data_IF_117552964533
#
_entry.id   IF_117552964533
#
_cell.length_a   1.000
_cell.length_b   1.000
_cell.length_c   1.000
_cell.angle_alpha   90.00
_cell.angle_beta   90.00
_cell.angle_gamma   90.00
#
_symmetry.space_group_name_H-M   'P 1'
#
loop_
_entity.id
_entity.type
_entity.pdbx_description
1 polymer ?
#
# COMPACT_ATOMS: atom_id res chain seq x y z
N UNK A 1 -17.93 -13.65 7.17
CA UNK A 1 -16.61 -13.09 7.41
C UNK A 1 -17.13 -12.01 8.26
N UNK A 2 -16.39 -11.64 9.81
CA UNK A 2 -16.90 -10.22 10.19
C UNK A 2 -15.81 -9.72 11.22
N UNK A 3 -15.70 -8.55 10.48
CA UNK A 3 -14.67 -7.84 11.49
C UNK A 3 -15.05 -6.71 12.23
N UNK A 4 -14.70 -6.32 13.60
CA UNK A 4 -14.80 -4.90 14.15
C UNK A 4 -13.45 -4.28 14.02
N UNK A 5 -13.22 -3.13 13.18
CA UNK A 5 -12.25 -2.44 13.14
C UNK A 5 -12.30 -1.03 14.12
N UNK A 6 -11.59 -0.80 15.50
CA UNK A 6 -11.74 0.02 16.23
C UNK A 6 -10.65 1.23 15.77
N UNK A 7 -11.10 2.23 15.73
CA UNK A 7 -9.43 3.43 15.46
C UNK A 7 -9.26 3.96 16.34
N UNK A 8 -8.15 4.04 16.89
CA UNK A 8 -8.02 4.75 17.99
C UNK A 8 -7.24 6.10 17.27
N UNK A 9 -7.55 7.53 17.88
CA UNK A 9 -6.80 8.99 17.01
C UNK A 9 -5.73 9.20 17.82
N UNK A 10 -4.99 9.52 16.92
CA UNK A 10 -3.50 9.91 16.90
C UNK A 10 -3.71 10.82 16.19
N UNK A 11 -2.75 12.22 17.27
CA UNK A 11 -3.05 13.47 16.99
C UNK A 11 -1.39 14.11 17.07
N UNK A 12 -0.82 13.08 18.04
CA UNK A 12 0.64 13.40 17.96
C UNK A 12 1.81 12.47 18.27
N UNK A 13 2.75 12.34 18.03
CA UNK A 13 3.74 11.48 18.05
C UNK A 13 4.89 12.55 19.39
N UNK A 14 5.46 11.67 20.46
CA UNK A 14 6.55 11.90 21.26
C UNK A 14 7.19 10.74 21.48
N UNK A 15 8.44 11.45 21.60
CA UNK A 15 9.81 10.53 22.43
C UNK A 15 9.70 10.79 23.19
N UNK A 16 9.80 9.28 24.05
CA UNK A 16 9.73 9.21 26.10
C UNK A 16 10.58 7.91 26.48
N UNK A 17 10.80 8.45 27.55
CA UNK A 17 11.43 6.86 28.23
C UNK A 17 10.77 5.76 28.48
N UNK A 18 9.00 6.11 27.92
CA UNK A 18 8.03 5.00 27.61
C UNK A 18 7.15 5.05 27.07
N UNK A 19 6.89 3.95 26.03
CA UNK A 19 5.96 3.79 25.36
C UNK A 19 4.81 3.46 25.42
N UNK A 20 3.64 4.55 25.21
CA UNK A 20 2.44 4.20 26.00
C UNK A 20 1.75 5.54 24.80
N UNK A 21 -0.12 5.40 24.37
CA UNK A 21 -1.10 6.09 23.80
C UNK A 21 -1.50 6.51 25.11
N UNK A 22 -1.30 7.99 25.00
CA UNK A 22 -2.42 8.97 26.14
C UNK A 22 -2.98 9.99 25.64
N UNK A 23 -4.29 10.61 25.67
CA UNK A 23 -5.00 11.45 25.22
C UNK A 23 -4.87 12.00 23.85
N UNK A 24 -4.41 10.94 22.92
CA UNK A 24 -4.44 10.97 21.04
C UNK A 24 -2.85 11.36 20.71
N UNK A 25 -1.73 11.17 22.09
CA UNK A 25 -0.86 11.40 21.88
C UNK A 25 -0.05 10.05 21.99
N UNK A 26 0.84 9.74 20.89
CA UNK A 26 1.61 8.30 21.10
C UNK A 26 2.88 8.44 21.15
N UNK A 27 3.16 8.30 22.45
CA UNK A 27 4.43 7.99 23.10
C UNK A 27 5.29 7.18 22.99
N UNK A 28 7.17 7.31 22.55
CA UNK A 28 7.71 6.23 21.82
C UNK A 28 9.36 6.45 22.71
N UNK A 29 9.50 5.41 23.03
CA UNK A 29 11.03 4.57 23.81
C UNK A 29 11.73 4.20 22.74
N UNK A 30 12.77 5.16 22.06
CA UNK A 30 13.35 5.26 20.96
C UNK A 30 14.44 3.85 21.49
N UNK A 31 15.13 3.86 22.64
CA UNK A 31 15.99 2.66 22.67
C UNK A 31 15.05 1.22 22.77
N UNK A 32 13.97 0.87 23.30
CA UNK A 32 13.11 -0.14 23.15
C UNK A 32 13.09 -0.55 21.73
N UNK A 33 12.63 0.58 20.78
CA UNK A 33 12.75 0.20 19.15
C UNK A 33 14.16 -0.06 18.66
N UNK A 34 15.23 0.54 19.22
CA UNK A 34 16.34 0.71 18.62
C UNK A 34 16.83 -0.49 18.98
N UNK A 35 16.47 -1.47 20.20
CA UNK A 35 17.50 -2.52 20.79
C UNK A 35 16.40 -3.52 20.15
N UNK A 36 15.23 -3.32 19.64
CA UNK A 36 14.23 -4.44 18.67
C UNK A 36 14.95 -5.04 17.92
N UNK A 37 14.93 -3.49 16.96
CA UNK A 37 15.74 -3.73 15.50
C UNK A 37 16.87 -3.85 15.03
N UNK A 38 18.13 -3.74 16.48
CA UNK A 38 19.42 -4.29 16.28
C UNK A 38 19.53 -5.62 16.73
N UNK A 39 18.49 -6.70 17.22
CA UNK A 39 18.39 -7.69 17.06
C UNK A 39 18.46 -8.28 15.49
N UNK A 40 18.64 -8.30 14.75
CA UNK A 40 18.68 -8.27 13.32
C UNK A 40 20.33 -7.92 13.58
N UNK A 41 21.48 -8.99 13.36
CA UNK A 41 22.56 -9.18 12.88
C UNK A 41 23.22 -8.24 11.49
N UNK A 42 22.34 -7.98 10.81
CA UNK A 42 22.43 -7.44 9.41
C UNK A 42 22.12 -6.20 9.87
N UNK A 43 21.84 -5.57 10.78
CA UNK A 43 21.61 -3.82 10.66
C UNK A 43 22.64 -3.32 11.72
N UNK A 44 23.75 -2.19 11.23
CA UNK A 44 24.71 -2.10 12.22
C UNK A 44 23.93 -0.66 13.18
N UNK A 45 23.10 0.06 12.74
CA UNK A 45 22.70 1.23 13.49
C UNK A 45 21.47 1.72 12.94
N UNK A 46 20.72 2.25 13.84
CA UNK A 46 19.38 2.76 13.85
C UNK A 46 19.23 3.93 13.97
N UNK A 47 18.72 4.42 13.32
CA UNK A 47 18.03 6.21 13.67
C UNK A 47 16.37 6.05 13.59
N UNK A 48 15.91 6.69 14.73
CA UNK A 48 14.27 7.02 14.78
C UNK A 48 14.44 8.77 14.59
N UNK A 49 12.99 9.07 13.91
CA UNK A 49 13.17 10.30 13.82
C UNK A 49 11.56 10.68 13.71
N UNK A 50 10.63 11.50 13.34
CA UNK A 50 9.48 12.33 13.87
C UNK A 50 9.24 13.44 13.25
N UNK A 51 7.95 13.14 12.18
CA UNK A 51 7.72 14.04 10.96
C UNK A 51 6.19 14.55 11.37
N UNK A 52 6.15 15.52 11.44
CA UNK A 52 4.91 15.99 11.78
C UNK A 52 3.77 16.40 10.28
N UNK A 53 2.35 16.45 9.81
CA UNK A 53 1.81 17.42 8.79
C UNK A 53 2.52 18.70 9.37
N UNK A 54 2.58 19.67 8.13
CA UNK A 54 3.03 20.74 8.31
C UNK A 54 4.82 21.44 8.43
N UNK A 55 5.27 20.03 9.02
CA UNK A 55 6.38 20.54 9.28
C UNK A 55 7.81 20.63 7.93
N UNK A 56 8.63 21.51 8.03
CA UNK A 56 9.40 21.71 6.94
C UNK A 56 10.37 20.43 7.00
N UNK A 57 9.85 18.99 6.61
CA UNK A 57 10.74 17.87 6.47
C UNK A 57 10.22 17.41 5.30
N UNK A 58 11.37 16.61 4.81
CA UNK A 58 11.56 15.67 3.62
C UNK A 58 12.11 14.38 4.26
N UNK A 59 11.10 13.53 3.80
CA UNK A 59 11.35 11.75 4.23
C UNK A 59 12.11 11.41 2.96
N UNK A 60 12.82 10.72 2.51
CA UNK A 60 13.22 9.89 1.46
C UNK A 60 14.55 9.41 1.49
N UNK A 61 14.92 8.40 0.58
CA UNK A 61 14.06 7.47 -0.17
C UNK A 61 12.94 6.45 0.92
N UNK A 62 11.51 7.00 0.67
CA UNK A 62 10.45 6.28 1.24
C UNK A 62 10.41 4.46 1.00
N UNK A 63 10.70 3.38 1.42
CA UNK A 63 10.68 2.07 1.15
C UNK A 63 9.21 1.60 1.90
N UNK A 64 8.98 1.83 2.76
CA UNK A 64 7.26 1.54 2.72
C UNK A 64 6.27 2.52 4.40
N UNK A 65 5.09 2.28 3.84
CA UNK A 65 3.84 2.85 5.15
C UNK A 65 3.76 2.24 5.60
N UNK A 66 3.76 1.93 7.24
CA UNK A 66 2.55 1.32 8.09
C UNK A 66 2.05 1.47 8.62
N UNK A 67 0.59 1.24 8.87
CA UNK A 67 -0.28 2.06 10.13
C UNK A 67 0.38 0.61 11.38
N UNK A 68 0.56 1.26 12.34
CA UNK A 68 0.29 0.48 13.77
C UNK A 68 -1.24 -0.13 13.82
N UNK A 69 -1.09 -1.40 14.10
CA UNK A 69 -2.33 -1.83 14.43
C UNK A 69 -2.18 -2.95 15.59
N UNK A 70 -3.06 -3.48 16.16
CA UNK A 70 -3.11 -4.50 17.21
C UNK A 70 -4.47 -5.78 17.04
N UNK A 71 -4.30 -7.11 17.06
CA UNK A 71 -5.47 -7.64 16.91
C UNK A 71 -5.59 -8.38 18.69
N UNK A 72 -6.89 -7.57 18.71
CA UNK A 72 -7.90 -7.57 20.04
C UNK A 72 -8.61 -9.19 20.75
N UNK A 73 -9.44 -9.44 19.82
CA UNK A 73 -9.94 -10.71 19.30
C UNK A 73 -10.02 -11.70 18.36
N UNK A 74 -10.24 -12.69 18.36
CA UNK A 74 -10.15 -14.19 17.19
C UNK A 74 -9.06 -14.51 16.74
N UNK A 75 -8.84 -15.37 16.03
CA UNK A 75 -7.58 -15.74 15.44
C UNK A 75 -6.32 -14.82 15.19
N UNK A 76 -5.30 -15.59 14.84
CA UNK A 76 -3.88 -15.19 14.34
C UNK A 76 -3.92 -13.66 14.79
N UNK A 77 -3.37 -12.48 14.33
CA UNK A 77 -2.18 -11.64 14.60
C UNK A 77 -2.25 -10.52 13.26
N UNK A 78 -1.78 -9.58 13.22
CA UNK A 78 -1.22 -8.40 12.53
C UNK A 78 -0.21 -8.75 11.97
N UNK A 79 0.10 -9.00 10.61
CA UNK A 79 0.94 -9.76 9.12
C UNK A 79 0.99 -11.07 9.48
N UNK A 80 0.08 -11.91 9.17
CA UNK A 80 -0.17 -13.41 9.37
C UNK A 80 0.91 -13.71 8.48
N UNK A 81 2.30 -14.81 9.20
CA UNK A 81 3.02 -15.73 8.20
C UNK A 81 4.19 -14.52 8.34
N UNK A 82 4.77 -13.23 9.18
CA UNK A 82 5.84 -12.57 8.64
C UNK A 82 5.99 -11.84 10.27
N UNK A 83 4.70 -11.18 11.22
CA UNK A 83 5.41 -11.05 12.62
C UNK A 83 4.60 -12.41 13.05
N UNK A 84 3.52 -12.43 12.97
CA UNK A 84 2.62 -13.05 13.99
C UNK A 84 2.44 -14.53 12.77
N UNK A 85 2.35 -15.82 13.92
CA UNK A 85 2.20 -16.98 13.15
C UNK A 85 1.55 -17.08 11.89
N UNK A 86 1.40 -18.01 11.42
CA UNK A 86 0.71 -18.61 10.45
C UNK A 86 -0.90 -18.84 10.69
N UNK A 87 -1.79 -18.10 10.67
CA UNK A 87 -3.02 -18.16 10.49
C UNK A 87 -3.77 -17.54 9.81
N UNK A 88 -5.28 -17.81 9.50
CA UNK A 88 -6.21 -17.01 8.16
C UNK A 88 -7.01 -16.13 9.63
N UNK A 89 -6.82 -14.94 9.21
CA UNK A 89 -6.92 -13.48 10.00
C UNK A 89 -8.39 -12.85 8.98
N UNK A 90 -8.85 -11.61 9.80
CA UNK A 90 -9.95 -11.06 8.80
C UNK A 90 -11.09 -11.74 9.89
N UNK A 91 -11.08 -11.95 10.73
CA UNK A 91 -12.46 -12.47 12.00
C UNK A 91 -11.88 -11.31 13.17
N UNK A 92 -13.19 -11.71 14.11
CA UNK A 92 -12.90 -10.74 15.48
C UNK A 92 -13.02 -9.43 15.71
N UNK A 93 -11.97 -8.79 16.55
CA UNK A 93 -11.79 -7.72 16.82
C UNK A 93 -10.45 -6.90 16.70
N UNK A 94 -9.76 -5.84 16.06
CA UNK A 94 -8.95 -5.51 15.55
C UNK A 94 -8.76 -3.96 15.27
N UNK A 95 -7.86 -3.13 16.48
CA UNK A 95 -7.44 -1.97 17.03
C UNK A 95 -6.17 -1.39 15.80
N UNK A 96 -6.45 -0.05 15.21
CA UNK A 96 -5.65 0.76 14.50
C UNK A 96 -5.62 1.61 15.38
N UNK A 97 -4.16 2.37 14.82
CA UNK A 97 -3.90 3.64 15.37
C UNK A 97 -3.52 4.50 13.71
N UNK A 98 -5.06 5.66 14.52
CA UNK A 98 -5.62 6.55 13.19
C UNK A 98 -4.81 7.53 13.17
N UNK A 99 -4.41 8.13 12.51
CA UNK A 99 -3.64 9.27 12.21
C UNK A 99 -2.15 9.65 11.94
N UNK A 100 -1.50 8.27 12.56
CA UNK A 100 -0.08 8.31 12.49
C UNK A 100 -0.04 6.65 11.69
N UNK A 101 1.60 6.81 11.16
CA UNK A 101 2.28 5.64 10.78
C UNK A 101 3.79 5.67 11.07
N UNK A 102 4.40 3.91 10.72
CA UNK A 102 5.69 4.50 10.81
C UNK A 102 6.15 3.85 9.49
N UNK A 103 7.16 4.79 8.74
CA UNK A 103 7.67 5.10 7.89
C UNK A 103 9.44 4.68 7.82
N UNK A 104 9.35 3.24 6.55
CA UNK A 104 11.24 2.77 7.17
C UNK A 104 11.39 3.81 5.85
N UNK A 105 12.71 4.65 5.78
CA UNK A 105 13.20 5.34 4.89
C UNK A 105 14.88 5.13 5.14
N UNK A 106 16.06 5.95 3.87
CA UNK A 106 16.96 5.97 3.75
C UNK A 106 17.25 5.33 2.95
N UNK A 107 18.88 4.92 2.77
CA UNK A 107 19.69 4.07 2.09
C UNK A 107 18.76 2.63 1.97
N UNK A 108 18.54 2.31 0.71
CA UNK A 108 17.30 1.45 0.26
C UNK A 108 17.76 0.96 -1.12
N UNK A 109 17.38 -0.32 -1.53
CA UNK A 109 17.86 -1.14 -2.52
C UNK A 109 16.86 -0.31 -3.63
N UNK A 110 17.23 -0.17 -4.84
CA UNK A 110 16.43 -0.19 -6.05
C UNK A 110 16.15 1.74 -5.81
N UNK A 111 16.41 2.34 -7.19
CA UNK A 111 16.33 2.98 -7.97
C UNK A 111 14.98 4.14 -7.74
N UNK A 112 13.76 3.56 -7.01
CA UNK A 112 12.05 3.88 -7.86
C UNK A 112 12.07 4.19 -6.13
N UNK A 113 12.24 4.62 -4.98
CA UNK A 113 11.52 4.70 -3.60
C UNK A 113 11.74 6.60 -3.83
N UNK A 114 10.54 6.71 -2.95
CA UNK A 114 10.03 8.10 -3.44
C UNK A 114 10.62 9.28 -1.57
N UNK A 115 9.96 9.68 -2.41
CA UNK A 115 9.85 11.23 -1.45
C UNK A 115 8.33 11.36 -0.83
N UNK A 116 8.89 12.07 0.42
CA UNK A 116 7.21 12.24 1.43
C UNK A 116 7.88 13.53 1.82
N UNK A 117 7.08 15.02 1.04
CA UNK A 117 7.09 15.98 1.54
C UNK A 117 5.98 16.65 2.93
N UNK A 118 6.68 16.95 4.21
CA UNK A 118 5.41 16.92 4.91
C UNK A 118 4.55 18.76 4.96
N UNK A 119 5.35 19.27 4.08
CA UNK A 119 4.99 20.75 3.57
C UNK A 119 5.40 21.01 1.79
N UNK A 120 4.79 22.12 1.86
CA UNK A 120 4.60 22.90 0.34
C UNK A 120 4.14 21.73 -0.89
N UNK A 121 4.27 22.16 -1.83
CA UNK A 121 3.44 21.70 -3.26
C UNK A 121 3.48 19.82 -3.18
N UNK A 122 5.15 19.58 -2.88
CA UNK A 122 4.61 18.13 -2.52
C UNK A 122 3.82 17.15 -1.55
N UNK A 123 3.32 18.11 -0.10
CA UNK A 123 2.51 17.24 0.83
C UNK A 123 0.85 17.28 0.25
N UNK A 124 1.00 17.93 -1.01
CA UNK A 124 -0.06 17.95 -1.57
C UNK A 124 -1.51 17.06 -2.42
N UNK A 125 0.38 16.18 -2.87
CA UNK A 125 -0.23 14.82 -3.26
C UNK A 125 0.36 13.54 -2.88
N UNK A 126 0.88 13.61 -1.37
CA UNK A 126 0.69 12.37 -0.78
C UNK A 126 0.06 12.48 0.37
N UNK A 127 -0.83 11.14 0.73
CA UNK A 127 -1.38 11.10 1.81
C UNK A 127 -0.50 11.47 3.02
N UNK A 128 0.29 10.44 3.11
CA UNK A 128 1.15 10.53 4.14
C UNK A 128 1.81 11.68 4.82
N UNK A 129 1.45 12.93 4.64
CA UNK A 129 1.83 14.05 4.54
C UNK A 129 0.85 14.62 5.96
N UNK A 130 -0.35 13.95 5.60
CA UNK A 130 -1.33 14.26 6.64
C UNK A 130 -1.02 12.68 7.70
N UNK A 131 -0.36 12.66 8.23
CA UNK A 131 -0.02 11.30 9.36
C UNK A 131 1.09 12.45 10.14
N UNK A 132 1.31 11.84 11.22
CA UNK A 132 2.23 11.65 12.33
C UNK A 132 3.08 10.65 11.99
N UNK A 133 4.31 11.12 11.51
CA UNK A 133 5.19 9.97 10.91
C UNK A 133 6.49 9.79 11.78
N UNK A 134 6.59 8.30 12.44
CA UNK A 134 8.01 7.82 12.95
C UNK A 134 8.32 7.29 11.81
N UNK A 135 9.96 7.67 11.36
CA UNK A 135 10.70 7.99 10.49
C UNK A 135 11.74 6.33 11.09
N UNK A 136 11.82 5.22 10.45
CA UNK A 136 12.78 4.30 10.78
C UNK A 136 14.08 4.02 9.44
N UNK A 137 15.17 4.76 10.23
CA UNK A 137 16.10 4.74 9.15
C UNK A 137 17.28 3.91 9.88
N UNK A 138 17.82 2.95 9.08
CA UNK A 138 18.46 1.24 8.99
C UNK A 138 20.05 1.84 8.35
N UNK A 139 21.18 1.33 8.64
CA UNK A 139 22.16 1.31 8.13
C UNK A 139 22.44 0.09 8.11
N UNK A 140 22.87 -0.84 6.76
CA UNK A 140 23.19 -1.87 7.00
C UNK A 140 25.17 -2.56 7.87
N UNK A 141 25.15 -3.63 8.40
CA UNK A 141 26.54 -3.94 8.27
C UNK A 141 27.15 -4.47 6.84
N UNK A 142 28.37 -4.09 6.72
CA UNK A 142 29.45 -3.23 5.78
C UNK A 142 29.50 -4.85 4.89
N UNK A 143 29.13 -4.57 3.64
CA UNK A 143 29.01 -6.24 2.54
C UNK A 143 27.61 -7.15 2.61
N UNK A 144 26.94 -6.50 3.09
CA UNK A 144 25.58 -7.26 3.29
C UNK A 144 24.80 -6.90 1.35
N UNK A 145 24.52 -7.86 1.00
CA UNK A 145 23.83 -8.33 0.03
C UNK A 145 22.60 -7.53 0.00
N UNK A 146 21.81 -6.62 -1.10
CA UNK A 146 20.94 -5.92 -1.11
C UNK A 146 19.61 -6.62 -0.97
N UNK A 147 19.53 -7.48 -1.64
CA UNK A 147 18.15 -8.50 -0.97
C UNK A 147 17.92 -8.46 0.20
N UNK A 148 18.96 -8.72 1.03
CA UNK A 148 19.32 -9.15 2.34
C UNK A 148 18.42 -7.89 3.42
N UNK A 149 19.36 -7.18 3.05
CA UNK A 149 18.83 -5.25 3.04
C UNK A 149 17.26 -5.06 3.07
N UNK A 150 17.04 -5.10 2.11
CA UNK A 150 15.49 -5.04 1.78
C UNK A 150 14.79 -5.30 2.64
N UNK A 151 15.07 -7.01 2.88
CA UNK A 151 14.64 -7.59 3.85
C UNK A 151 14.59 -7.57 5.37
N UNK A 152 15.57 -7.04 5.80
CA UNK A 152 15.57 -6.35 7.22
C UNK A 152 15.32 -5.20 7.76
N UNK A 153 15.05 -4.02 6.40
CA UNK A 153 14.67 -2.81 6.60
C UNK A 153 12.84 -2.93 6.51
N UNK A 154 12.57 -4.36 6.09
CA UNK A 154 11.17 -4.61 5.70
C UNK A 154 10.16 -4.94 7.27
N UNK A 155 11.35 -6.05 7.99
CA UNK A 155 11.19 -6.39 8.96
C UNK A 155 10.96 -5.51 10.41
N UNK A 156 12.22 -4.43 10.55
CA UNK A 156 12.14 -3.37 10.89
C UNK A 156 11.27 -2.46 10.97
N UNK A 157 10.45 -2.50 10.41
CA UNK A 157 9.21 -0.94 9.94
C UNK A 157 8.07 -2.48 10.53
N UNK A 158 7.66 -3.60 9.70
CA UNK A 158 6.91 -4.17 10.31
C UNK A 158 6.92 -4.55 11.92
N UNK A 159 7.72 -5.01 12.14
CA UNK A 159 8.23 -4.87 14.02
C UNK A 159 7.91 -4.13 14.44
N UNK A 160 8.38 -2.45 14.02
CA UNK A 160 8.13 -1.58 15.05
C UNK A 160 6.69 -1.05 15.11
N UNK A 161 5.66 -1.12 13.77
CA UNK A 161 4.13 -0.95 13.77
C UNK A 161 3.57 -1.92 14.38
N UNK A 162 3.80 -3.22 14.49
CA UNK A 162 3.30 -4.18 15.60
C UNK A 162 3.84 -3.90 16.95
N UNK A 163 4.71 -3.47 17.56
CA UNK A 163 5.17 -3.16 18.95
C UNK A 163 4.21 -1.70 18.82
N UNK A 164 4.25 -1.10 17.88
CA UNK A 164 3.46 0.40 18.78
C UNK A 164 1.52 0.15 18.26
N UNK A 165 1.05 -1.04 17.51
CA UNK A 165 0.07 -1.23 17.49
C UNK A 165 -0.27 -1.93 18.95
N UNK A 166 0.42 -2.50 19.88
CA UNK A 166 0.11 -3.76 20.76
C UNK A 166 -0.34 -2.65 21.73
N UNK A 167 0.26 -1.17 21.76
CA UNK A 167 -0.25 -0.06 23.08
C UNK A 167 -1.75 0.08 22.78
N UNK A 168 -2.30 -0.06 21.54
CA UNK A 168 -3.78 0.23 21.31
C UNK A 168 -4.47 -0.81 21.89
N UNK A 169 -3.77 -2.23 22.44
CA UNK A 169 -4.78 -3.62 22.93
C UNK A 169 -5.96 -3.05 23.77
N UNK A 170 -5.58 -2.48 24.93
CA UNK A 170 -6.32 -1.87 26.06
C UNK A 170 -7.50 -1.33 26.13
N UNK A 171 -7.05 -0.03 24.86
CA UNK A 171 -7.45 1.05 24.62
C UNK A 171 -9.02 1.01 23.97
N UNK A 172 -9.80 1.91 24.65
CA UNK A 172 -11.66 1.96 23.80
C UNK A 172 -11.14 2.57 23.01
N UNK A 173 -11.89 1.94 21.46
CA UNK A 173 -11.78 2.92 20.27
C UNK A 173 -12.30 4.00 20.51
N UNK A 174 -11.85 5.40 19.38
CA UNK A 174 -13.02 6.55 19.64
C UNK A 174 -13.88 6.22 18.44
N UNK A 175 -13.43 5.59 17.43
CA UNK A 175 -14.82 4.82 16.33
C UNK A 175 -14.15 3.78 16.44
N UNK A 176 -15.50 2.59 15.90
CA UNK A 176 -15.59 1.22 15.11
C UNK A 176 -16.44 1.11 14.50
N UNK A 177 -15.97 0.32 13.70
CA UNK A 177 -17.09 -0.03 12.15
C UNK A 177 -16.84 -1.79 11.93
N UNK A 178 -18.12 -1.65 12.07
CA UNK A 178 -17.97 -3.47 11.54
C UNK A 178 -18.06 -4.02 10.56
N UNK A 179 -17.63 -4.84 9.74
CA UNK A 179 -17.58 -5.51 8.07
C UNK A 179 -17.77 -6.89 8.02
N UNK A 180 -18.76 -7.10 7.68
CA UNK A 180 -19.33 -8.61 7.29
C UNK A 180 -19.75 -9.21 5.91
N UNK A 181 -18.74 -9.70 5.62
CA UNK A 181 -18.94 -10.81 4.32
C UNK A 181 -19.50 -11.53 4.48
N UNK A 182 -20.96 -12.29 3.71
CA UNK A 182 -21.65 -12.98 4.44
C UNK A 182 -20.83 -14.30 3.01
N UNK A 183 -21.30 -15.42 2.79
CA UNK A 183 -21.20 -16.89 2.26
C UNK A 183 -21.75 -16.55 0.89
N UNK A 184 -20.90 -16.89 -0.14
CA UNK A 184 -21.91 -16.77 -1.40
C UNK A 184 -23.00 -17.06 -1.17
N UNK A 185 -23.99 -18.43 -0.92
CA UNK A 185 -25.13 -18.84 -0.85
C UNK A 185 -25.95 -17.58 0.20
N UNK A 186 -25.23 -17.33 1.27
CA UNK A 186 -26.04 -16.42 2.30
C UNK A 186 -26.69 -15.53 1.55
N UNK A 187 -25.45 -14.46 0.58
CA UNK A 187 -25.07 -13.17 -0.30
C UNK A 187 -26.23 -13.80 -1.22
N UNK A 188 -25.77 -14.31 -1.91
CA UNK A 188 -27.47 -14.33 -3.00
C UNK A 188 -28.67 -14.62 -2.38
N UNK A 189 -28.70 -14.93 -1.16
CA UNK A 189 -30.45 -15.34 -0.29
C UNK A 189 -31.01 -13.75 0.01
N UNK A 190 -29.92 -13.09 0.70
CA UNK A 190 -29.76 -11.71 1.19
C UNK A 190 -30.16 -10.36 0.10
N UNK A 191 -29.28 -10.35 -0.99
CA UNK A 191 -29.39 -9.47 -1.85
C UNK A 191 -29.75 -10.22 -3.20
N UNK A 192 -31.11 -10.62 -3.24
CA UNK A 192 -31.53 -11.76 -4.40
C UNK A 192 -31.26 -10.58 -5.88
N UNK A 193 -31.36 -9.17 -5.64
CA UNK A 193 -31.57 -8.31 -6.79
C UNK A 193 -30.54 -7.42 -6.83
N UNK A 194 -29.76 -7.86 -6.31
CA UNK A 194 -28.37 -6.75 -6.36
C UNK A 194 -27.10 -7.71 -7.38
N UNK A 195 -26.85 -6.56 -8.25
CA UNK A 195 -25.39 -7.13 -8.94
C UNK A 195 -24.76 -7.70 -7.99
N UNK A 196 -23.92 -8.96 -8.05
CA UNK A 196 -22.81 -9.61 -7.32
C UNK A 196 -20.95 -9.15 -8.08
N UNK A 197 -20.62 -8.05 -7.28
CA UNK A 197 -19.70 -7.99 -7.73
C UNK A 197 -18.41 -8.32 -6.67
N UNK A 198 -17.49 -8.65 -7.08
CA UNK A 198 -15.75 -8.70 -6.92
C UNK A 198 -14.81 -7.79 -7.03
N UNK A 199 -13.68 -7.62 -5.89
CA UNK A 199 -13.16 -6.52 -6.58
C UNK A 199 -11.77 -7.70 -6.78
N UNK A 200 -10.97 -7.20 -7.77
CA UNK A 200 -10.26 -8.40 -8.51
C UNK A 200 -8.67 -6.88 -8.26
N UNK A 201 -7.57 -7.39 -6.81
CA UNK A 201 -6.82 -6.89 -6.79
C UNK A 201 -5.24 -7.61 -7.02
N UNK A 202 -4.94 -6.87 -8.18
CA UNK A 202 -3.33 -7.57 -8.88
C UNK A 202 -2.46 -6.81 -7.47
N UNK A 203 -1.44 -7.48 -7.62
CA UNK A 203 -0.44 -7.88 -7.02
C UNK A 203 0.90 -7.51 -7.76
N UNK A 204 1.72 -6.28 -7.14
CA UNK A 204 3.49 -5.95 -7.75
C UNK A 204 3.99 -7.03 -7.79
N UNK A 205 4.65 -8.57 -8.50
CA UNK A 205 5.15 -9.40 -8.80
C UNK A 205 6.31 -9.50 -10.08
N UNK A 206 6.67 -8.54 -10.34
CA UNK A 206 7.27 -8.33 -11.68
C UNK A 206 9.24 -8.54 -11.50
N UNK A 207 9.18 -9.12 -10.93
CA UNK A 207 10.72 -10.45 -10.55
C UNK A 207 11.46 -9.50 -9.57
N UNK A 208 12.97 -9.29 -9.60
CA UNK A 208 13.50 -8.82 -8.31
C UNK A 208 13.27 -8.09 -7.40
N UNK A 209 13.25 -7.82 -6.36
CA UNK A 209 12.74 -6.32 -5.44
C UNK A 209 11.63 -6.16 -5.55
N UNK A 210 10.56 -6.69 -6.24
CA UNK A 210 8.93 -6.47 -6.64
C UNK A 210 8.17 -7.51 -6.19
N UNK A 211 8.34 -7.79 -5.00
CA UNK A 211 7.64 -8.60 -4.44
C UNK A 211 6.44 -7.95 -3.17
N UNK A 212 5.51 -8.30 -3.69
CA UNK A 212 4.22 -8.14 -2.39
C UNK A 212 3.87 -9.35 -1.68
N UNK A 213 3.96 -9.49 -0.69
CA UNK A 213 3.60 -10.85 0.04
C UNK A 213 2.20 -11.47 0.60
N UNK A 214 1.93 -12.50 0.66
CA UNK A 214 0.27 -12.95 0.87
C UNK A 214 0.75 -13.57 2.04
N UNK A 215 0.03 -13.94 3.24
CA UNK A 215 0.56 -14.34 4.13
C UNK A 215 1.94 -15.16 4.47
N UNK A 216 2.99 -13.93 3.83
CA UNK A 216 4.31 -14.06 4.27
C UNK A 216 5.00 -15.09 3.12
N UNK A 217 3.62 -15.09 2.16
CA UNK A 217 4.26 -15.85 1.03
C UNK A 217 4.28 -14.88 -0.72
N UNK A 218 5.18 -15.03 -0.89
CA UNK A 218 5.48 -13.65 -2.19
C UNK A 218 4.48 -14.83 -3.63
N UNK A 219 3.86 -13.60 -3.87
CA UNK A 219 2.56 -13.06 -4.51
C UNK A 219 3.19 -14.08 -5.85
N UNK A 220 4.32 -13.76 -6.27
CA UNK A 220 4.87 -14.57 -7.59
C UNK A 220 4.82 -15.83 -7.50
N UNK A 221 4.42 -16.58 -6.52
CA UNK A 221 5.06 -17.99 -5.76
C UNK A 221 3.26 -18.65 -6.08
N UNK A 222 1.96 -17.55 -6.24
CA UNK A 222 0.82 -17.79 -6.21
C UNK A 222 -0.23 -18.13 -6.95
N UNK A 223 -0.97 -18.74 -7.49
CA UNK A 223 -2.12 -18.80 -9.01
C UNK A 223 -2.85 -17.30 -8.25
N UNK A 224 -3.41 -17.01 -9.12
CA UNK A 224 -4.83 -16.12 -8.19
C UNK A 224 -5.75 -17.28 -7.54
N UNK A 225 -5.89 -16.11 -6.79
CA UNK A 225 -7.23 -16.78 -5.49
C UNK A 225 -7.91 -16.03 -4.59
N UNK A 226 -8.90 -16.34 -4.25
CA UNK A 226 -9.46 -15.96 -3.14
C UNK A 226 -9.40 -15.81 -1.74
N UNK A 227 -9.45 -14.41 -1.27
CA UNK A 227 -9.47 -13.67 0.29
C UNK A 227 -10.50 -13.28 0.29
N UNK A 228 -10.71 -13.36 1.66
CA UNK A 228 -11.98 -11.96 2.30
C UNK A 228 -11.72 -11.27 2.11
N UNK A 229 -12.59 -9.65 2.19
CA UNK A 229 -12.23 -8.59 1.99
C UNK A 229 -11.20 -8.48 3.37
N UNK A 230 -11.85 -8.50 4.30
CA UNK A 230 -11.51 -8.06 5.92
C UNK A 230 -9.81 -8.86 6.17
N UNK A 231 -9.47 -9.47 5.58
CA UNK A 231 -8.30 -10.22 5.59
C UNK A 231 -6.76 -9.02 5.46
N UNK A 232 -7.59 -8.35 4.39
CA UNK A 232 -6.56 -7.21 4.08
C UNK A 232 -6.31 -6.03 5.50
N UNK A 233 -7.44 -5.99 5.88
CA UNK A 233 -7.61 -4.82 6.94
C UNK A 233 -6.39 -5.68 8.35
N UNK A 234 -6.16 -7.18 8.71
CA UNK A 234 -5.48 -7.31 9.43
C UNK A 234 -3.99 -8.04 9.13
N UNK A 235 -3.45 -7.39 8.03
CA UNK A 235 -2.13 -7.28 7.54
C UNK A 235 -2.13 -8.88 6.73
N UNK A 236 -2.54 -9.70 5.62
CA UNK A 236 -2.62 -10.45 5.04
C UNK A 236 -1.68 -9.89 4.15
N UNK A 237 -2.06 -9.27 3.69
CA UNK A 237 -0.80 -8.90 2.11
C UNK A 237 0.00 -7.72 2.78
N UNK A 238 0.86 -7.14 2.86
CA UNK A 238 2.18 -6.59 3.05
C UNK A 238 3.08 -6.19 1.53
N UNK A 239 3.52 -5.01 1.69
CA UNK A 239 4.36 -4.15 0.33
C UNK A 239 5.57 -4.89 0.69
N UNK A 240 6.41 -5.23 -0.28
CA UNK A 240 7.75 -5.02 0.11
C UNK A 240 8.44 -5.26 -1.76
N UNK A 241 7.75 -4.80 -2.17
CA UNK A 241 8.11 -3.83 -4.01
C UNK A 241 9.06 -2.84 -3.56
N UNK A 242 9.53 -2.91 -5.05
CA UNK A 242 10.20 -1.62 -5.26
C UNK A 242 9.72 -0.97 -6.48
N UNK A 243 8.81 -0.56 -6.96
CA UNK A 243 8.53 0.29 -7.93
C UNK A 243 8.17 1.73 -7.67
N UNK A 244 8.14 2.74 -9.24
CA UNK A 244 7.14 3.72 -9.21
C UNK A 244 6.64 4.21 -7.70
N UNK A 245 7.01 5.26 -6.60
CA UNK A 245 7.05 5.97 -5.52
C UNK A 245 5.37 6.52 -5.71
N UNK A 246 4.90 6.73 -6.76
CA UNK A 246 3.59 7.22 -6.90
C UNK A 246 2.16 6.78 -7.00
N UNK A 247 3.20 5.16 -8.13
CA UNK A 247 1.35 4.08 -8.13
C UNK A 247 2.14 3.25 -6.94
N UNK A 248 3.02 2.74 -6.19
CA UNK A 248 2.95 1.82 -5.19
C UNK A 248 1.81 1.94 -4.49
N UNK A 249 1.68 0.52 -4.36
CA UNK A 249 0.87 0.15 -2.70
C UNK A 249 1.86 -0.12 -1.64
N UNK A 250 1.62 0.74 -0.59
CA UNK A 250 2.45 0.92 0.69
C UNK A 250 1.49 -0.61 1.74
N UNK A 251 2.14 -0.88 2.20
CA UNK A 251 1.26 -1.99 3.56
C UNK A 251 0.16 -1.25 3.82
N UNK A 252 0.41 0.43 4.42
CA UNK A 252 -0.83 1.44 4.23
C UNK A 252 -1.89 1.46 3.91
N UNK A 253 -1.76 1.16 2.37
CA UNK A 253 -2.36 1.47 1.19
C UNK A 253 -3.14 0.14 1.82
N UNK A 254 -3.02 -1.16 1.74
CA UNK A 254 -3.40 -2.37 1.69
C UNK A 254 -3.89 -2.73 3.07
N UNK A 255 -3.48 -2.37 3.98
CA UNK A 255 -4.25 -2.23 5.57
C UNK A 255 -5.54 -1.13 5.48
N UNK A 256 -5.84 -0.16 4.21
CA UNK A 256 -6.56 0.90 4.00
C UNK A 256 -7.34 0.82 2.88
N UNK A 257 -7.31 -0.39 1.90
CA UNK A 257 -7.59 -0.22 0.91
C UNK A 257 -9.01 0.49 0.38
N UNK A 258 -9.09 1.82 -0.08
CA UNK A 258 -10.26 2.37 -0.30
C UNK A 258 -11.33 1.76 -1.01
N UNK A 259 -10.81 1.03 -2.17
CA UNK A 259 -11.49 0.13 -3.23
C UNK A 259 -13.10 -0.75 -2.03
N UNK A 260 -11.77 -1.51 -1.16
CA UNK A 260 -12.74 -2.78 -0.42
C UNK A 260 -13.30 -1.58 0.52
N UNK A 261 -13.03 -0.59 0.95
CA UNK A 261 -14.00 0.28 2.38
C UNK A 261 -15.37 0.89 1.42
N UNK A 262 -15.10 1.51 -0.08
CA UNK A 262 -16.42 1.58 -0.84
C UNK A 262 -17.10 0.57 -1.02
N UNK A 263 -16.77 -0.77 -1.42
CA UNK A 263 -17.65 -1.97 -1.75
C UNK A 263 -18.38 -2.40 -0.35
N UNK A 264 -17.43 -1.96 0.26
CA UNK A 264 -17.99 -2.48 1.74
C UNK A 264 -19.78 -1.17 2.11
N UNK A 265 -19.07 -0.28 1.92
CA UNK A 265 -20.27 1.39 2.18
C UNK A 265 -21.32 1.19 0.89
N UNK A 266 -20.77 -0.12 -0.46
CA UNK A 266 -22.43 -0.29 -1.25
C UNK A 266 -22.80 -1.48 -1.04
N UNK A 267 -22.19 -2.68 -0.63
CA UNK A 267 -22.74 -3.76 -0.44
C UNK A 267 -24.08 -3.51 0.20
N UNK A 268 -24.89 -4.21 -0.29
CA UNK A 268 -26.36 -4.39 0.37
C UNK A 268 -26.97 -3.38 -0.17
N UNK A 269 -26.83 -2.20 -0.35
CA UNK A 269 -27.65 -1.33 -1.37
C UNK A 269 -27.27 -0.85 -2.60
N UNK A 270 -26.31 -1.07 -3.31
CA UNK A 270 -26.34 -0.95 -4.49
C UNK A 270 -25.69 -2.06 -5.72
N UNK A 271 -24.45 -2.82 -4.72
CA UNK A 271 -23.94 -4.34 -5.10
C UNK A 271 -24.03 -5.35 -3.76
N UNK A 272 -24.03 -6.53 -4.40
CA UNK A 272 -23.32 -7.46 -2.98
C UNK A 272 -22.12 -7.95 -3.46
N UNK A 273 -21.36 -7.21 -2.62
CA UNK A 273 -19.44 -7.60 -2.85
C UNK A 273 -19.06 -8.53 -1.85
N UNK A 274 -18.92 -10.13 -2.89
CA UNK A 274 -18.63 -10.95 -2.87
C UNK A 274 -17.34 -11.50 -2.41
N UNK A 275 -16.37 -10.87 -2.66
CA UNK A 275 -14.93 -10.39 -1.99
C UNK A 275 -13.84 -10.04 -3.12
N UNK A 276 -12.65 -10.80 -2.05
CA UNK A 276 -11.41 -10.18 -3.36
C UNK A 276 -10.78 -11.49 -4.04
N UNK A 277 -11.07 -11.33 -5.12
CA UNK A 277 -9.71 -11.93 -5.68
C UNK A 277 -8.38 -11.41 -5.73
N UNK A 278 -7.36 -12.01 -5.35
CA UNK A 278 -6.10 -11.56 -5.76
C UNK A 278 -5.33 -11.91 -6.83
N UNK A 279 -4.34 -11.17 -7.64
CA UNK A 279 -4.17 -12.02 -8.58
C UNK A 279 -2.68 -11.54 -8.91
N UNK A 280 -1.69 -11.82 -9.74
CA UNK A 280 -0.30 -11.57 -9.67
C UNK A 280 0.40 -10.34 -11.07
N UNK A 281 1.30 -9.90 -11.16
CA UNK A 281 1.46 -9.06 -11.84
C UNK A 281 3.11 -9.74 -12.60
N UNK A 282 3.53 -10.25 -13.72
CA UNK A 282 4.51 -11.05 -14.12
C UNK A 282 4.98 -10.46 -14.86
N UNK A 283 6.51 -10.86 -15.33
CA UNK A 283 6.82 -10.36 -16.31
C UNK A 283 6.72 -11.01 -17.73
N UNK A 284 7.09 -12.26 -17.45
CA UNK A 284 6.70 -13.17 -18.98
C UNK A 284 5.15 -12.87 -19.34
N UNK A 285 5.05 -13.35 -20.55
CA UNK A 285 3.35 -13.49 -20.94
C UNK A 285 2.43 -14.30 -21.08
N UNK A 286 3.65 -15.63 -20.91
CA UNK A 286 2.74 -16.87 -20.22
C UNK A 286 2.51 -16.79 -18.93
N UNK A 287 3.14 -16.21 -17.73
CA UNK A 287 2.34 -16.21 -16.69
C UNK A 287 1.71 -15.08 -16.67
N UNK A 288 1.42 -13.98 -17.43
CA UNK A 288 0.05 -12.80 -17.59
C UNK A 288 -0.68 -13.71 -17.59
N UNK A 289 -0.61 -14.60 -19.24
CA UNK A 289 -1.51 -15.22 -19.78
C UNK A 289 -2.70 -16.38 -18.76
N UNK A 290 -1.70 -17.09 -17.55
CA UNK A 290 -2.06 -18.04 -16.66
C UNK A 290 -2.64 -17.01 -15.60
N UNK A 291 -2.32 -16.20 -15.20
CA UNK A 291 -3.03 -15.20 -14.17
C UNK A 291 -4.11 -14.63 -14.43
N UNK A 292 -4.28 -13.76 -15.67
CA UNK A 292 -5.49 -13.92 -16.05
C UNK A 292 -6.45 -14.73 -16.61
N UNK A 293 -6.18 -15.63 -17.23
CA UNK A 293 -7.28 -16.92 -17.16
C UNK A 293 -7.76 -17.72 -15.95
N UNK A 294 -6.68 -17.38 -15.21
CA UNK A 294 -7.25 -18.00 -13.81
C UNK A 294 -8.03 -16.94 -12.91
N UNK A 295 -8.39 -15.84 -12.68
CA UNK A 295 -8.77 -14.64 -12.42
C UNK A 295 -10.31 -14.58 -13.30
N UNK A 296 -10.03 -14.41 -14.65
CA UNK A 296 -11.37 -14.74 -15.46
C UNK A 296 -12.10 -15.72 -15.32
N UNK A 297 -11.47 -17.43 -15.15
CA UNK A 297 -12.31 -18.44 -14.82
C UNK A 297 -13.27 -18.41 -13.19
N UNK A 298 -12.20 -17.57 -12.00
CA UNK A 298 -12.53 -17.41 -10.81
C UNK A 298 -14.08 -16.43 -11.07
N UNK A 299 -14.30 -15.32 -11.81
CA UNK A 299 -15.10 -14.71 -12.10
C UNK A 299 -16.29 -15.10 -12.64
N UNK A 300 -15.87 -16.23 -13.65
CA UNK A 300 -16.92 -16.92 -14.38
C UNK A 300 -17.70 -18.39 -13.19
N UNK A 301 -17.12 -18.70 -12.25
CA UNK A 301 -17.45 -20.09 -11.61
C UNK A 301 -17.97 -19.55 -10.46
N UNK A 302 -17.23 -18.09 -9.80
CA UNK A 302 -18.74 -17.22 -8.50
C UNK A 302 -20.20 -17.14 -9.87
N UNK A 303 -19.88 -17.04 -10.87
CA UNK A 303 -20.92 -16.40 -11.68
C UNK A 303 -21.21 -15.13 -11.30
N UNK A 304 -20.54 -13.96 -11.10
CA UNK A 304 -20.43 -12.45 -10.86
C UNK A 304 -20.92 -11.73 -11.84
N UNK A 305 -21.59 -10.33 -11.40
CA UNK A 305 -22.11 -9.60 -12.88
C UNK A 305 -21.31 -8.39 -13.08
N UNK A 306 -20.36 -8.25 -12.20
CA UNK A 306 -18.86 -7.52 -12.22
C UNK A 306 -18.13 -7.68 -11.32
N UNK A 307 -16.68 -6.52 -11.70
CA UNK A 307 -15.55 -7.02 -11.43
C UNK A 307 -14.92 -5.55 -11.63
N UNK A 308 -14.52 -5.30 -10.55
CA UNK A 308 -13.59 -4.00 -10.26
C UNK A 308 -12.29 -4.69 -10.36
N UNK A 309 -11.10 -3.82 -10.94
CA UNK A 309 -9.92 -4.58 -11.48
C UNK A 309 -9.04 -3.27 -11.15
N UNK A 310 -8.10 -3.48 -10.12
CA UNK A 310 -6.89 -2.57 -9.88
C UNK A 310 -5.36 -2.77 -10.07
N UNK A 311 -4.40 -2.13 -10.64
CA UNK A 311 -3.35 -2.42 -11.26
C UNK A 311 -2.45 -2.04 -9.88
N UNK A 312 -0.83 -2.33 -9.69
CA UNK A 312 0.05 -1.94 -9.18
C UNK A 312 1.20 -1.41 -9.64
N UNK A 313 1.43 -0.43 -10.66
CA UNK A 313 2.78 0.29 -10.99
C UNK A 313 2.18 0.55 -12.48
N UNK A 314 3.30 0.59 -12.95
CA UNK A 314 3.26 1.27 -14.68
C UNK A 314 3.78 0.28 -15.38
N UNK A 315 2.95 0.71 -16.84
CA UNK A 315 4.15 -0.16 -18.09
C UNK A 315 3.69 -1.33 -18.06
N UNK A 316 4.56 -2.40 -17.94
CA UNK A 316 4.09 -4.32 -17.86
C UNK A 316 3.17 -4.24 -17.62
N UNK A 317 2.30 -3.58 -16.13
CA UNK A 317 1.24 -4.08 -15.16
C UNK A 317 0.18 -3.65 -16.08
N UNK A 318 0.10 -2.70 -16.65
CA UNK A 318 -1.14 -1.79 -18.08
C UNK A 318 -1.44 -3.45 -18.72
N UNK A 319 -0.21 -4.13 -19.45
CA UNK A 319 -0.50 -5.33 -20.28
C UNK A 319 -1.37 -6.29 -19.25
N UNK A 320 -1.28 -6.45 -17.90
CA UNK A 320 -1.71 -7.42 -17.12
C UNK A 320 -3.04 -6.96 -16.93
N UNK A 321 -3.39 -5.69 -16.56
CA UNK A 321 -4.40 -4.80 -16.39
C UNK A 321 -5.47 -5.37 -17.58
N UNK A 322 -5.20 -5.14 -18.51
CA UNK A 322 -6.09 -4.96 -20.13
C UNK A 322 -6.29 -6.49 -19.96
N UNK A 323 -5.57 -7.40 -19.93
CA UNK A 323 -5.59 -8.36 -20.42
C UNK A 323 -6.39 -9.02 -19.23
N UNK A 324 -6.59 -9.05 -17.78
CA UNK A 324 -7.75 -9.18 -17.21
C UNK A 324 -9.21 -8.59 -17.83
N UNK A 325 -9.04 -7.48 -18.15
CA UNK A 325 -10.09 -6.63 -17.88
C UNK A 325 -10.73 -7.28 -19.70
N UNK A 326 -10.34 -7.93 -20.47
CA UNK A 326 -10.48 -8.18 -21.61
C UNK A 326 -10.98 -9.80 -21.45
N UNK A 327 -10.30 -10.70 -20.87
CA UNK A 327 -10.66 -11.93 -20.28
C UNK A 327 -11.69 -12.13 -19.49
N UNK A 328 -11.78 -11.10 -18.26
CA UNK A 328 -13.00 -11.29 -17.77
C UNK A 328 -14.52 -10.49 -18.41
N UNK A 329 -14.74 -9.58 -19.25
CA UNK A 329 -15.50 -9.19 -20.06
C UNK A 329 -16.19 -10.31 -21.13
N UNK A 330 -14.83 -11.13 -22.12
CA UNK A 330 -15.20 -12.55 -22.23
C UNK A 330 -15.73 -13.36 -22.01
N UNK A 331 -16.45 -13.44 -20.65
CA UNK A 331 -16.71 -14.42 -20.00
C UNK A 331 -18.29 -13.82 -19.50
N UNK A 332 -18.87 -12.61 -20.39
CA UNK A 332 -19.59 -12.17 -19.68
C UNK A 332 -19.80 -10.95 -18.33
N UNK A 333 -18.94 -11.03 -18.06
CA UNK A 333 -18.66 -10.29 -16.54
C UNK A 333 -18.54 -8.80 -16.55
N UNK A 334 -19.17 -7.63 -16.50
CA UNK A 334 -18.31 -6.35 -16.75
C UNK A 334 -17.61 -5.68 -15.93
N UNK A 335 -16.68 -5.04 -15.90
CA UNK A 335 -15.53 -4.82 -15.47
C UNK A 335 -15.21 -3.28 -15.60
N UNK A 336 -14.52 -2.66 -14.39
CA UNK A 336 -14.09 -1.03 -14.29
C UNK A 336 -13.22 -1.49 -13.86
N UNK A 337 -11.59 -1.09 -14.90
CA UNK A 337 -10.71 -1.06 -14.15
C UNK A 337 -9.98 0.18 -13.31
N UNK A 338 -9.10 0.40 -12.85
CA UNK A 338 -8.55 1.65 -11.69
C UNK A 338 -7.37 1.19 -11.79
N UNK A 339 -6.49 2.52 -12.36
CA UNK A 339 -4.81 2.79 -13.13
C UNK A 339 -4.49 4.26 -12.92
N UNK A 340 -3.42 4.38 -13.33
CA UNK A 340 -2.81 5.49 -13.27
C UNK A 340 -2.31 6.09 -14.44
N UNK A 341 -1.96 7.32 -14.97
CA UNK A 341 -1.33 7.57 -16.65
C UNK A 341 -0.31 8.18 -16.14
N UNK A 342 0.16 7.69 -17.67
CA UNK A 342 1.55 8.17 -17.91
C UNK A 342 2.15 8.58 -19.29
N UNK A 343 0.81 9.78 -19.67
CA UNK A 343 0.21 10.46 -20.12
C UNK A 343 1.19 11.67 -20.86
N UNK A 344 2.65 11.70 -20.55
CA UNK A 344 3.40 12.84 -20.48
C UNK A 344 3.55 14.00 -20.13
N UNK A 345 4.31 15.14 -19.69
CA UNK A 345 4.20 16.17 -19.10
C UNK A 345 3.40 16.94 -19.80
N UNK A 346 2.80 16.82 -20.49
CA UNK A 346 1.62 17.95 -21.56
C UNK A 346 0.32 16.96 -21.23
N UNK A 347 0.15 16.03 -21.17
CA UNK A 347 -1.24 14.71 -20.55
C UNK A 347 -1.44 14.58 -21.97
N UNK A 348 -0.59 14.58 -23.07
CA UNK A 348 -1.19 14.52 -24.62
C UNK A 348 -0.31 12.99 -25.32
N UNK A 349 0.52 12.00 -24.36
CA UNK A 349 0.87 11.10 -24.79
C UNK A 349 -0.17 9.82 -24.76
N UNK A 350 -0.37 8.51 -25.28
CA UNK A 350 -0.88 7.39 -24.81
C UNK A 350 -0.74 7.14 -22.97
N UNK A 351 -1.84 7.17 -22.93
CA UNK A 351 -1.76 7.46 -21.33
C UNK A 351 -1.55 5.88 -21.16
N UNK A 352 -1.55 4.63 -21.39
CA UNK A 352 -1.22 3.17 -21.10
C UNK A 352 -0.66 2.72 -22.23
N UNK A 353 0.46 1.58 -21.60
CA UNK A 353 1.46 0.76 -22.68
C UNK A 353 0.07 -0.38 -23.17
N UNK A 354 -0.82 -0.68 -23.01
CA UNK A 354 -1.54 -1.49 -23.16
C UNK A 354 -3.57 -0.82 -24.07
N UNK A 355 -4.13 -1.50 -24.19
CA UNK A 355 -5.57 -1.32 -24.65
C UNK A 355 -6.25 -2.15 -25.34
N UNK A 356 -7.53 -2.18 -24.91
CA UNK A 356 -8.25 -3.06 -25.72
C UNK A 356 -9.75 -2.23 -25.93
N UNK A 357 -10.67 -2.57 -26.86
CA UNK A 357 -11.86 -2.20 -26.47
C UNK A 357 -12.97 -2.78 -25.76
N UNK A 358 -12.50 -3.93 -25.12
CA UNK A 358 -13.18 -4.12 -23.80
C UNK A 358 -12.88 -3.34 -22.81
N UNK A 359 -12.31 -2.29 -22.45
CA UNK A 359 -11.90 -1.95 -21.50
C UNK A 359 -12.85 -0.53 -21.56
N UNK A 360 -14.17 -0.50 -21.65
CA UNK A 360 -14.86 0.79 -21.76
C UNK A 360 -15.67 1.40 -20.23
N UNK A 361 -14.69 0.86 -19.46
CA UNK A 361 -14.71 1.90 -18.08
C UNK A 361 -13.64 2.01 -17.08
N UNK A 362 -12.87 2.78 -17.44
CA UNK A 362 -11.48 3.25 -16.73
C UNK A 362 -11.43 4.48 -15.54
N UNK A 363 -11.22 4.09 -14.76
CA UNK A 363 -10.98 5.46 -13.79
C UNK A 363 -9.44 5.68 -13.35
N UNK A 364 -8.93 6.82 -13.42
CA UNK A 364 -7.32 6.98 -13.63
C UNK A 364 -7.30 7.91 -12.26
N UNK A 365 -6.31 7.13 -11.76
CA UNK A 365 -5.29 8.30 -10.31
C UNK A 365 -4.76 9.56 -10.44
N UNK A 366 -4.57 9.93 -11.91
CA UNK A 366 -3.71 10.81 -12.43
C UNK A 366 -2.81 10.53 -13.19
N UNK A 367 -2.12 11.45 -14.07
CA UNK A 367 -0.70 11.44 -14.38
C UNK A 367 0.27 12.03 -13.99
N UNK A 368 0.68 10.49 -13.89
CA UNK A 368 2.36 10.48 -13.36
C UNK A 368 3.31 11.48 -13.88
N UNK A 369 3.30 11.47 -14.60
CA UNK A 369 4.40 12.71 -15.54
C UNK A 369 4.37 14.08 -15.28
N UNK A 370 3.24 14.10 -14.72
CA UNK A 370 2.96 15.91 -14.48
C UNK A 370 4.29 16.31 -13.74
N UNK A 371 5.20 17.83 -14.52
CA UNK A 371 6.29 18.30 -13.44
C UNK A 371 6.32 18.96 -12.06
N UNK A 372 6.61 18.65 -11.44
CA UNK A 372 6.30 19.37 -10.13
C UNK A 372 8.21 20.15 -9.22
N UNK A 373 7.67 21.25 -8.66
CA UNK A 373 9.40 21.88 -7.90
C UNK A 373 8.93 21.87 -6.84
N UNK A 374 9.57 20.91 -5.86
CA UNK A 374 9.64 20.94 -4.76
C UNK A 374 10.78 21.86 -4.27
N UNK A 375 10.34 22.69 -2.86
CA UNK A 375 11.52 23.37 -2.20
C UNK A 375 12.55 23.05 -1.44
N UNK A 376 13.32 23.55 -1.38
CA UNK A 376 14.68 22.77 -0.49
C UNK A 376 13.64 22.84 0.87
N UNK A 377 13.59 22.10 2.11
CA UNK A 377 13.24 22.25 3.21
C UNK A 377 14.34 21.91 4.56
N UNK A 378 14.30 22.57 5.29
CA UNK A 378 14.98 22.39 6.70
C UNK A 378 15.73 21.30 6.82
N UNK A 379 14.97 20.34 6.90
CA UNK A 379 15.48 18.78 7.53
C UNK A 379 15.30 17.38 6.05
N UNK A 380 15.99 16.87 6.40
CA UNK A 380 16.19 15.55 5.44
C UNK A 380 15.76 14.25 6.46
N UNK A 381 15.28 13.49 6.54
CA UNK A 381 15.15 12.50 6.85
C UNK A 381 15.63 11.38 6.04
N UNK A 382 16.98 10.62 5.75
CA UNK A 382 16.78 9.77 5.07
C UNK A 382 18.30 10.63 4.01
N UNK A 383 18.40 9.82 2.75
CA UNK A 383 19.14 10.40 1.96
C UNK A 383 19.07 11.25 1.08
N UNK A 384 19.68 12.26 -0.08
CA UNK A 384 19.14 13.14 -1.12
C UNK A 384 20.20 12.30 -2.19
N UNK A 385 20.90 10.82 -2.17
CA UNK A 385 21.83 10.57 -2.94
C UNK A 385 21.39 9.85 -4.22
N UNK A 386 19.93 9.88 -4.46
CA UNK A 386 18.99 9.18 -5.50
C UNK A 386 17.92 10.27 -6.56
N UNK A 387 17.65 11.00 -5.66
CA UNK A 387 16.77 11.97 -6.27
C UNK A 387 16.74 12.31 -8.11
N UNK A 388 18.10 12.36 -8.28
CA UNK A 388 18.60 12.59 -10.13
C UNK A 388 18.32 10.82 -10.73
N UNK A 389 17.63 10.17 -10.08
CA UNK A 389 18.25 8.51 -10.40
C UNK A 389 16.74 7.80 -10.29
N UNK A 390 15.84 8.59 -8.87
CA UNK A 390 14.50 7.97 -9.20
C UNK A 390 13.39 7.77 -10.56
N UNK A 391 12.78 7.19 -10.39
CA UNK A 391 12.00 7.22 -11.42
C UNK A 391 11.23 8.40 -11.41
N UNK A 392 10.98 9.30 -12.63
CA UNK A 392 10.36 10.42 -12.64
C UNK A 392 11.54 11.94 -12.16
N UNK A 393 12.62 11.69 -11.78
CA UNK A 393 13.92 12.24 -11.40
C UNK A 393 14.58 11.77 -12.56
N UNK A 394 15.98 12.99 -13.08
CA UNK A 394 16.58 13.51 -14.01
C UNK A 394 17.97 13.82 -13.41
N UNK A 395 18.88 14.02 -14.33
CA UNK A 395 20.59 14.19 -13.99
C UNK A 395 19.88 16.10 -13.69
N UNK A 396 20.32 16.66 -12.75
CA UNK A 396 20.29 18.00 -12.68
C UNK A 396 18.57 18.16 -11.99
N UNK A 397 18.02 16.98 -11.32
CA UNK A 397 16.41 17.13 -11.15
C UNK A 397 16.91 17.85 -9.51
N UNK A 398 18.08 17.50 -8.68
CA UNK A 398 18.05 18.29 -7.87
C UNK A 398 19.34 19.70 -7.59
N UNK A 399 18.83 20.70 -7.62
CA UNK A 399 19.35 21.65 -7.65
C UNK A 399 20.75 22.15 -5.90
N UNK A 400 21.77 22.43 -6.80
CA UNK A 400 22.59 23.48 -5.92
C UNK A 400 22.06 24.29 -4.23
N UNK A 401 20.78 24.67 -5.21
CA UNK A 401 20.11 25.24 -3.98
C UNK A 401 19.19 24.86 -2.60
N UNK A 402 18.89 23.28 -3.29
CA UNK A 402 18.07 22.48 -3.03
C UNK A 402 17.35 21.97 -2.96
N UNK A 403 16.76 23.03 -4.55
CA UNK A 403 15.25 22.22 -4.73
C UNK A 403 15.64 21.06 -5.65
N UNK A 404 14.07 20.50 -5.66
CA UNK A 404 14.05 19.55 -6.72
C UNK A 404 12.91 20.01 -7.90
N UNK A 405 13.30 19.51 -9.14
CA UNK A 405 12.68 19.50 -10.25
C UNK A 405 12.42 17.92 -10.59
N UNK A 406 11.35 17.31 -10.98
CA UNK A 406 11.11 16.24 -10.88
C UNK A 406 9.69 15.88 -11.66
N UNK A 407 9.14 14.28 -12.00
CA UNK A 407 7.83 14.35 -12.70
C UNK A 407 7.31 13.72 -11.25
N UNK A 408 5.97 13.68 -10.86
CA UNK A 408 4.84 13.27 -9.77
C UNK A 408 5.42 11.84 -9.38
N UNK A 409 5.67 11.41 -10.33
CA UNK A 409 5.93 10.06 -10.19
C UNK A 409 6.88 9.55 -8.69
N UNK A 410 7.93 11.03 -8.25
CA UNK A 410 8.70 10.71 -7.48
C UNK A 410 7.94 10.90 -5.72
N UNK A 411 6.89 11.18 -6.23
CA UNK A 411 6.15 11.13 -4.85
C UNK A 411 5.59 10.06 -4.31
N UNK A 412 5.78 9.54 -3.18
CA UNK A 412 4.50 8.49 -2.59
C UNK A 412 3.69 8.53 -2.32
N UNK A 413 2.67 7.88 -3.40
CA UNK A 413 1.10 7.47 -3.27
C UNK A 413 0.82 8.73 -3.99
N UNK A 414 1.50 9.31 -4.82
CA UNK A 414 0.56 10.55 -5.61
C UNK A 414 -0.82 10.16 -6.73
N UNK A 415 -0.37 9.09 -7.22
CA UNK A 415 -1.05 8.13 -8.33
C UNK A 415 -1.50 7.31 -7.94
N UNK A 416 -1.66 6.46 -6.88
CA UNK A 416 -1.69 5.66 -5.97
C UNK A 416 -3.47 4.64 -6.97
N UNK A 417 -3.34 3.59 -7.47
CA UNK A 417 -3.89 3.18 -8.32
C UNK A 417 -4.99 2.23 -7.42
N UNK A 418 -5.40 1.80 -6.37
CA UNK A 418 -6.39 1.89 -5.43
C UNK A 418 -7.71 3.81 -5.53
N UNK A 419 -7.05 4.53 -5.57
CA UNK A 419 -7.15 6.05 -5.31
C UNK A 419 -7.49 6.63 -3.78
N UNK A 420 -6.58 5.75 -3.11
CA UNK A 420 -5.91 6.56 -1.79
C UNK A 420 -5.04 7.98 -1.83
N UNK A 421 -5.08 8.19 -3.40
CA UNK A 421 -4.70 9.80 -3.60
C UNK A 421 -5.12 10.87 -3.42
N UNK A 422 -4.68 12.10 -3.62
CA UNK A 422 -5.65 13.40 -2.91
C UNK A 422 -6.03 13.80 -4.54
N UNK A 423 -6.06 13.31 -5.70
CA UNK A 423 -6.55 13.59 -6.89
C UNK A 423 -7.51 13.40 -7.59
N UNK A 424 -8.69 14.28 -7.66
CA UNK A 424 -9.86 13.83 -8.62
C UNK A 424 -9.82 14.59 -10.37
N UNK A 425 -10.27 13.91 -10.95
CA UNK A 425 -10.99 14.66 -11.88
C UNK A 425 -12.38 15.79 -11.56
N UNK A 426 -11.87 17.07 -12.31
CA UNK A 426 -13.41 18.04 -11.96
C UNK A 426 -13.93 18.25 -13.08
#
# INVERSE_FOLDING_TARGET
MKLELGYIDINNIEFSSESKVENGTLYVNQDAITKMILEDENIKSVKLDIAHPGDSVRITPVKDVIQPRVKVEGPGGIFPGVISKVDTVGSGKTNALRGCAVVTAGKIVGFQEGIIDMTGPGAQYTPFSKLHNLVVVCEPVDGLLQHDYERSVRMAGLKTATYLGELGKAITPDETKVFETPSLKEGMKLYPDLPRVVYVQMLQSQGLLHDTYVYGVDAKRTLSTMIYPTELMDGAIISGNCVSACDKNTTYHHLNNPVVQDMFAQHGKTLNFVGVIITNENVYLADKQRSSDWTAKLCELLGVDGAIVSQEGFGNPDTDLIMNCKKIEGKGVKTVIITDEYAGQNGKSQSLADADPAATAVVTGGNANQVIVLPKLDKVIGTLDYVDKIAGGHEGSLAADGTITAELQVITGATNELGFNCLSAR
#
